data_IF_629628442589
#
_entry.id   IF_629628442589
#
_cell.length_a   1.000
_cell.length_b   1.000
_cell.length_c   1.000
_cell.angle_alpha   90.00
_cell.angle_beta   90.00
_cell.angle_gamma   90.00
#
_symmetry.space_group_name_H-M   'P 1'
#
loop_
_entity.id
_entity.type
_entity.pdbx_description
1 polymer ?
#
# COMPACT_ATOMS: atom_id res chain seq x y z
N UNK A 1 1.36 -2.35 5.59
CA UNK A 1 0.88 -3.45 5.16
C UNK A 1 0.03 -4.67 5.15
N UNK A 2 -1.28 -4.25 6.24
CA UNK A 2 -2.46 -4.78 6.04
C UNK A 2 -3.11 -4.94 5.00
N UNK A 3 -3.13 -3.24 4.73
CA UNK A 3 -4.02 -3.04 3.10
C UNK A 3 -3.65 -3.93 1.96
N UNK A 4 -2.36 -3.83 1.87
CA UNK A 4 -1.68 -4.69 0.79
C UNK A 4 -2.36 -6.58 0.85
N UNK A 5 -1.98 -6.82 2.09
CA UNK A 5 -1.99 -8.37 2.45
C UNK A 5 -3.60 -8.38 2.25
N UNK A 6 -5.11 -7.60 2.34
CA UNK A 6 -6.35 -7.80 2.62
C UNK A 6 -6.38 -7.18 0.92
N UNK A 7 -5.77 -6.51 0.23
CA UNK A 7 -5.99 -5.97 -0.97
C UNK A 7 -5.71 -7.07 -2.26
N UNK A 8 -4.93 -7.90 -2.21
CA UNK A 8 -3.87 -8.48 -3.09
C UNK A 8 -4.72 -10.13 -2.25
N UNK A 9 -5.39 -10.15 -1.14
CA UNK A 9 -5.61 -11.55 -0.57
C UNK A 9 -4.73 -12.74 -0.23
N UNK A 10 -3.56 -12.41 0.50
CA UNK A 10 -2.51 -12.63 0.63
C UNK A 10 -2.33 -13.97 1.88
N UNK A 11 -2.73 -15.03 1.89
CA UNK A 11 -2.70 -15.93 2.74
C UNK A 11 -2.10 -17.51 2.14
N UNK A 12 -1.59 -18.19 3.05
CA UNK A 12 -0.82 -19.63 2.18
C UNK A 12 -2.30 -20.28 1.41
N UNK A 13 -3.46 -20.19 1.78
CA UNK A 13 -4.13 -21.30 1.26
C UNK A 13 -5.02 -20.14 -0.06
N UNK A 14 -4.69 -19.17 -0.29
CA UNK A 14 -4.75 -18.51 -1.33
C UNK A 14 -3.93 -18.71 -2.28
N UNK A 15 -2.74 -18.65 -2.52
CA UNK A 15 -1.68 -18.39 -2.70
C UNK A 15 -1.65 -19.50 -4.14
N UNK A 16 -1.66 -19.75 -5.53
CA UNK A 16 -1.79 -20.52 -6.64
C UNK A 16 -0.71 -20.76 -7.47
N UNK A 17 -0.33 -19.84 -7.15
CA UNK A 17 1.06 -20.10 -8.35
C UNK A 17 2.39 -18.62 -8.59
N UNK A 18 2.90 -18.30 -8.91
CA UNK A 18 3.88 -17.84 -9.16
C UNK A 18 4.55 -17.32 -10.80
N UNK A 19 4.12 -16.08 -11.18
CA UNK A 19 5.39 -15.81 -12.53
C UNK A 19 6.55 -15.41 -12.08
N UNK A 20 7.41 -16.35 -12.52
CA UNK A 20 8.64 -16.47 -12.58
C UNK A 20 9.40 -15.25 -13.37
N UNK A 21 10.25 -15.07 -12.96
CA UNK A 21 11.40 -13.51 -13.43
C UNK A 21 10.79 -12.55 -13.27
N UNK A 22 9.85 -12.10 -12.70
CA UNK A 22 8.55 -11.23 -12.40
C UNK A 22 9.10 -9.69 -12.01
N UNK A 23 9.22 -8.90 -12.69
CA UNK A 23 9.60 -7.42 -12.68
C UNK A 23 7.95 -6.51 -12.84
N UNK A 24 7.84 -5.45 -12.17
CA UNK A 24 6.47 -4.92 -12.34
C UNK A 24 7.00 -4.18 -13.51
N UNK A 25 8.12 -3.47 -13.13
CA UNK A 25 8.85 -2.34 -13.87
C UNK A 25 8.50 -2.42 -15.34
N UNK A 26 9.30 -3.92 -15.24
CA UNK A 26 9.21 -4.37 -17.18
C UNK A 26 7.94 -5.44 -17.98
N UNK A 27 6.89 -5.36 -16.84
CA UNK A 27 5.64 -5.57 -17.27
C UNK A 27 4.82 -4.38 -17.52
N UNK A 28 5.30 -3.35 -16.87
CA UNK A 28 4.68 -1.95 -17.49
C UNK A 28 5.52 -1.14 -18.43
N UNK A 29 6.81 -1.47 -19.03
CA UNK A 29 7.38 -0.75 -19.81
C UNK A 29 7.74 -1.54 -21.07
N UNK A 30 7.57 -2.87 -21.32
CA UNK A 30 8.17 -3.63 -22.09
C UNK A 30 6.63 -3.81 -22.81
N UNK A 31 7.23 -4.16 -24.39
CA UNK A 31 6.03 -4.37 -25.85
C UNK A 31 6.12 -5.48 -25.73
N UNK A 32 4.84 -6.02 -26.04
CA UNK A 32 3.74 -7.34 -25.97
C UNK A 32 4.35 -8.42 -26.34
N UNK A 33 5.60 -8.44 -27.26
CA UNK A 33 5.93 -9.72 -27.47
C UNK A 33 6.60 -10.46 -26.55
N UNK A 34 6.99 -9.78 -25.18
CA UNK A 34 7.43 -10.71 -23.73
C UNK A 34 6.79 -11.83 -23.59
N UNK A 35 7.18 -13.03 -23.31
CA UNK A 35 6.60 -14.03 -22.62
C UNK A 35 6.55 -14.40 -21.21
N UNK A 36 5.82 -14.57 -20.36
CA UNK A 36 6.45 -14.37 -18.87
C UNK A 36 6.05 -16.06 -18.61
N UNK A 37 6.56 -16.88 -17.97
CA UNK A 37 6.58 -17.96 -17.39
C UNK A 37 6.01 -18.00 -15.68
N UNK A 38 4.75 -19.05 -16.23
CA UNK A 38 4.07 -18.69 -14.53
C UNK A 38 4.02 -20.57 -13.84
N UNK A 39 4.31 -20.47 -13.14
CA UNK A 39 4.46 -22.43 -12.31
C UNK A 39 2.67 -21.62 -11.82
N UNK A 40 1.55 -22.57 -12.30
CA UNK A 40 0.46 -22.52 -11.70
C UNK A 40 -0.02 -23.64 -11.50
N UNK A 41 -0.34 -24.34 -10.09
CA UNK A 41 -1.19 -25.67 -9.46
C UNK A 41 -0.21 -26.60 -9.82
N UNK A 42 1.34 -26.57 -9.70
CA UNK A 42 2.38 -27.40 -10.67
C UNK A 42 2.62 -27.35 -12.26
N UNK A 43 1.92 -26.78 -12.77
CA UNK A 43 1.96 -26.90 -14.01
C UNK A 43 2.83 -25.75 -14.43
N UNK A 44 3.59 -25.62 -15.74
CA UNK A 44 4.34 -24.72 -16.23
C UNK A 44 3.57 -23.82 -17.65
N UNK A 45 3.65 -22.54 -17.39
CA UNK A 45 2.44 -22.47 -18.41
C UNK A 45 3.21 -21.24 -19.14
N UNK A 46 3.87 -20.84 -20.48
CA UNK A 46 4.69 -19.18 -21.16
C UNK A 46 3.49 -18.73 -21.19
N UNK A 47 3.30 -17.31 -20.69
CA UNK A 47 1.78 -16.54 -21.40
C UNK A 47 2.40 -14.95 -21.94
N UNK A 48 2.20 -14.94 -23.18
CA UNK A 48 2.22 -13.36 -23.80
C UNK A 48 1.67 -12.98 -22.49
N UNK A 49 1.80 -11.23 -22.66
CA UNK A 49 1.40 -9.71 -21.70
C UNK A 49 -0.04 -9.92 -21.84
N UNK A 50 -0.62 -10.33 -23.05
CA UNK A 50 -2.44 -10.17 -23.28
C UNK A 50 -2.83 -11.73 -22.77
N UNK A 51 -2.55 -12.42 -23.17
CA UNK A 51 -2.82 -13.81 -22.39
C UNK A 51 -2.85 -13.74 -20.76
N UNK A 52 -1.63 -12.88 -20.26
CA UNK A 52 -1.48 -13.23 -18.83
C UNK A 52 -2.46 -12.36 -18.43
N UNK A 53 -2.90 -10.88 -18.81
CA UNK A 53 -4.13 -10.75 -18.31
C UNK A 53 -5.28 -11.35 -18.16
N UNK A 54 -5.36 -11.84 -19.70
CA UNK A 54 -6.59 -12.57 -19.92
C UNK A 54 -6.53 -13.71 -18.54
N UNK A 55 -5.74 -14.58 -18.65
CA UNK A 55 -5.50 -15.58 -17.53
C UNK A 55 -5.81 -14.84 -15.74
N UNK A 56 -5.46 -13.93 -15.79
CA UNK A 56 -5.51 -13.09 -14.31
C UNK A 56 -6.90 -12.69 -13.96
N UNK A 57 -7.15 -12.27 -15.31
CA UNK A 57 -9.01 -12.02 -15.26
C UNK A 57 -10.34 -12.89 -15.28
N UNK A 58 -10.05 -13.49 -16.01
CA UNK A 58 -10.92 -15.01 -15.81
C UNK A 58 -10.43 -16.16 -14.76
N UNK A 59 -9.18 -16.25 -14.11
CA UNK A 59 -9.52 -17.08 -13.28
C UNK A 59 -9.34 -15.81 -11.88
N UNK A 60 -9.83 -14.83 -11.94
CA UNK A 60 -10.00 -13.66 -10.63
C UNK A 60 -8.98 -13.86 -9.77
N UNK A 61 -7.79 -13.56 -10.48
CA UNK A 61 -6.17 -13.74 -9.72
C UNK A 61 -5.58 -12.64 -9.31
N UNK A 62 -5.27 -12.07 -8.28
CA UNK A 62 -4.37 -11.18 -7.94
C UNK A 62 -2.54 -11.12 -8.36
N UNK A 63 -1.54 -10.24 -8.31
CA UNK A 63 -0.42 -10.89 -8.55
C UNK A 63 0.30 -9.75 -7.72
N UNK A 64 1.19 -10.10 -6.75
CA UNK A 64 2.19 -9.19 -6.01
C UNK A 64 3.42 -8.81 -6.98
N UNK A 65 4.27 -8.16 -6.57
CA UNK A 65 5.33 -7.33 -6.89
C UNK A 65 6.50 -8.35 -6.74
N UNK A 66 6.01 -9.82 -6.48
CA UNK A 66 7.42 -10.50 -6.46
C UNK A 66 6.76 -11.66 -7.31
N UNK A 67 5.82 -11.03 -7.86
CA UNK A 67 4.69 -12.68 -9.27
C UNK A 67 4.10 -13.26 -8.61
N UNK A 68 3.90 -13.55 -7.14
CA UNK A 68 2.90 -14.24 -6.34
C UNK A 68 1.73 -14.28 -7.00
N UNK A 69 0.90 -15.20 -6.73
CA UNK A 69 -0.19 -15.19 -7.30
C UNK A 69 -1.82 -15.56 -6.46
N UNK A 70 -2.57 -14.78 -6.00
CA UNK A 70 -3.96 -15.40 -5.03
C UNK A 70 -4.88 -14.92 -5.37
N UNK A 71 -5.48 -16.30 -5.64
CA UNK A 71 -7.12 -15.92 -5.90
C UNK A 71 -7.79 -14.81 -4.82
N UNK A 72 -9.13 -14.45 -5.82
CA UNK A 72 -9.78 -13.60 -5.02
C UNK A 72 -11.55 -13.93 -4.92
N UNK A 73 -11.51 -15.35 -5.73
CA UNK A 73 -13.13 -15.66 -5.31
C UNK A 73 -13.59 -16.20 -3.72
N UNK A 74 -12.37 -16.10 -3.07
CA UNK A 74 -12.93 -16.73 -1.65
C UNK A 74 -12.16 -15.60 -0.55
N UNK A 75 -12.42 -14.93 0.48
CA UNK A 75 -11.58 -14.24 1.34
C UNK A 75 -10.41 -15.56 2.02
N UNK A 76 -9.31 -14.95 2.41
CA UNK A 76 -8.32 -15.96 2.93
C UNK A 76 -8.32 -15.60 4.20
N UNK A 77 -7.69 -16.58 4.90
CA UNK A 77 -7.70 -16.29 6.51
C UNK A 77 -7.41 -15.00 7.27
N UNK A 78 -5.83 -15.10 6.69
CA UNK A 78 -5.33 -13.70 7.12
C UNK A 78 -5.68 -12.25 7.01
N UNK A 79 -5.84 -12.12 5.77
CA UNK A 79 -6.97 -10.95 4.93
C UNK A 79 -8.55 -11.06 6.04
N UNK A 80 -9.15 -11.90 6.48
CA UNK A 80 -10.65 -11.89 7.18
C UNK A 80 -10.39 -11.34 8.48
N UNK A 81 -8.93 -11.76 9.43
CA UNK A 81 -8.40 -11.46 10.47
C UNK A 81 -8.17 -10.30 10.73
N UNK A 82 -7.68 -9.85 9.45
CA UNK A 82 -7.13 -8.29 9.41
C UNK A 82 -8.10 -7.48 9.36
N UNK A 83 -9.03 -7.91 8.73
CA UNK A 83 -10.05 -7.09 8.34
C UNK A 83 -11.31 -6.74 9.32
N UNK A 84 -11.47 -7.66 10.26
CA UNK A 84 -11.72 -7.99 11.32
C UNK A 84 -10.98 -6.74 12.10
N UNK A 85 -9.98 -7.29 12.83
CA UNK A 85 -9.12 -6.56 13.63
C UNK A 85 -9.10 -4.68 13.06
N UNK A 86 -9.01 -4.49 11.64
CA UNK A 86 -9.29 -3.14 11.39
C UNK A 86 -10.81 -2.79 11.49
N UNK A 87 -11.64 -2.96 11.08
CA UNK A 87 -13.25 -2.84 11.72
C UNK A 87 -13.22 -2.14 13.29
N UNK A 88 -12.80 -3.38 13.98
CA UNK A 88 -12.66 -3.00 15.77
C UNK A 88 -12.16 -2.08 16.21
N UNK A 89 -10.61 -1.91 15.47
CA UNK A 89 -9.42 -0.79 15.81
C UNK A 89 -10.77 1.29 15.33
N UNK A 90 -11.64 1.10 14.35
CA UNK A 90 -11.99 1.69 13.69
C UNK A 90 -13.17 2.20 15.01
N UNK A 91 -14.05 1.33 15.11
CA UNK A 91 -14.76 1.93 15.97
C UNK A 91 -14.42 2.01 17.70
N UNK A 92 -13.43 1.61 18.10
CA UNK A 92 -12.05 1.79 19.17
C UNK A 92 -11.81 3.21 19.12
N UNK A 93 -11.31 4.04 17.78
CA UNK A 93 -11.15 5.00 17.41
C UNK A 93 -12.05 5.91 17.45
N UNK A 94 -13.30 6.18 16.91
CA UNK A 94 -14.61 6.28 16.82
C UNK A 94 -14.87 6.96 18.86
N UNK A 95 -15.23 5.96 19.20
CA UNK A 95 -15.37 5.67 20.89
C UNK A 95 -14.46 6.47 21.89
N UNK A 96 -12.97 6.42 21.33
CA UNK A 96 -12.01 7.38 22.07
C UNK A 96 -12.63 8.64 21.91
N UNK A 97 -12.62 8.93 20.74
CA UNK A 97 -13.15 10.50 20.44
C UNK A 97 -14.01 10.78 20.63
N UNK A 98 -15.10 9.60 20.73
CA UNK A 98 -16.83 10.35 21.49
C UNK A 98 -16.36 10.85 23.35
N UNK A 99 -15.79 9.80 24.10
CA UNK A 99 -15.57 9.97 25.05
C UNK A 99 -14.36 11.00 25.28
N UNK A 100 -13.65 11.20 24.78
CA UNK A 100 -12.45 12.21 24.80
C UNK A 100 -13.38 13.64 25.14
N UNK A 101 -14.53 13.92 23.88
CA UNK A 101 -15.41 15.01 23.53
C UNK A 101 -16.03 15.86 24.87
N UNK A 102 -16.81 14.16 25.44
CA UNK A 102 -17.56 14.23 26.19
C UNK A 102 -16.82 14.57 28.05
N UNK A 103 -15.72 14.37 27.84
CA UNK A 103 -14.89 14.79 29.41
C UNK A 103 -14.91 13.52 30.10
N UNK A 104 -15.33 12.49 29.29
CA UNK A 104 -15.26 10.65 29.95
C UNK A 104 -13.83 10.34 30.38
N UNK A 105 -12.89 10.66 31.51
CA UNK A 105 -11.33 10.38 31.15
C UNK A 105 -11.45 8.80 30.93
N UNK A 106 -12.29 7.91 31.77
CA UNK A 106 -12.23 6.96 32.40
C UNK A 106 -11.86 5.79 30.67
N UNK A 107 -12.98 5.98 30.64
CA UNK A 107 -13.92 5.56 29.01
C UNK A 107 -12.91 5.94 27.88
N UNK A 108 -12.49 7.71 28.07
CA UNK A 108 -11.62 7.76 26.79
C UNK A 108 -9.88 6.97 27.10
N UNK A 109 -9.48 7.05 28.15
CA UNK A 109 -8.43 5.64 28.16
C UNK A 109 -8.52 4.04 28.21
N UNK A 110 -9.28 4.06 28.56
CA UNK A 110 -10.00 2.25 27.93
C UNK A 110 -9.79 2.32 26.19
N UNK A 111 -10.63 3.36 25.44
CA UNK A 111 -11.08 2.51 23.74
C UNK A 111 -9.48 3.07 23.36
N UNK A 112 -9.08 4.08 23.90
CA UNK A 112 -7.25 4.85 23.45
C UNK A 112 -6.34 3.27 23.38
N UNK A 113 -6.22 2.44 24.72
CA UNK A 113 -5.31 1.56 24.80
C UNK A 113 -6.40 -0.15 23.98
N UNK A 114 -7.78 -0.46 23.61
CA UNK A 114 -8.13 -1.47 23.36
C UNK A 114 -7.68 -0.63 21.60
N UNK A 115 -7.89 0.70 20.99
CA UNK A 115 -7.02 0.90 19.82
C UNK A 115 -5.83 0.55 19.39
N UNK A 116 -5.02 0.99 20.54
CA UNK A 116 -3.61 0.37 20.06
C UNK A 116 -3.33 -0.91 20.41
N UNK A 117 -4.09 -1.28 21.03
CA UNK A 117 -3.73 -2.70 21.12
C UNK A 117 -4.10 -3.70 19.50
N UNK A 118 -5.11 -3.08 19.25
CA UNK A 118 -5.64 -3.28 17.61
C UNK A 118 -4.85 -3.15 16.60
N UNK A 119 -4.00 -1.96 17.17
CA UNK A 119 -2.71 -1.81 15.99
C UNK A 119 -1.45 -2.28 15.92
N UNK A 120 -1.02 -2.83 17.21
CA UNK A 120 0.09 -3.41 17.50
C UNK A 120 -0.46 -5.09 16.73
N UNK A 121 -1.35 -5.45 17.28
CA UNK A 121 -1.88 -6.59 16.34
C UNK A 121 -1.50 -6.63 14.89
N UNK A 122 -2.63 -5.64 14.28
CA UNK A 122 -2.42 -5.46 12.57
C UNK A 122 -1.03 -5.13 12.01
N UNK A 123 0.09 -5.02 13.07
CA UNK A 123 1.66 -4.92 12.44
C UNK A 123 2.04 -5.68 12.56
N UNK A 124 1.91 -6.41 13.69
CA UNK A 124 2.70 -7.56 14.18
C UNK A 124 2.37 -8.95 13.21
N UNK A 125 1.15 -8.98 12.55
CA UNK A 125 0.43 -10.46 11.81
C UNK A 125 2.01 -9.80 10.59
N UNK A 126 2.15 -9.57 9.75
CA UNK A 126 2.96 -9.18 8.68
C UNK A 126 4.26 -9.65 9.58
N UNK A 127 4.65 -8.98 10.68
CA UNK A 127 6.07 -9.70 10.95
C UNK A 127 6.60 -11.17 11.29
N UNK A 128 4.97 -11.86 11.88
CA UNK A 128 5.19 -13.37 12.15
C UNK A 128 4.88 -14.37 10.41
N UNK A 129 4.18 -13.47 9.65
CA UNK A 129 4.22 -14.13 8.26
C UNK A 129 5.57 -14.49 7.53
N UNK A 130 7.05 -13.77 8.04
CA UNK A 130 8.15 -13.92 7.23
C UNK A 130 9.25 -14.99 8.98
N UNK A 131 8.16 -15.33 10.48
CA UNK A 131 9.09 -15.99 10.70
C UNK A 131 8.73 -17.65 10.53
N UNK A 132 10.06 -18.15 10.72
CA UNK A 132 10.00 -19.38 10.25
C UNK A 132 9.50 -20.58 11.01
N UNK A 133 9.33 -19.84 12.75
CA UNK A 133 8.37 -20.77 13.47
C UNK A 133 7.36 -20.48 13.83
N UNK A 134 6.60 -19.61 12.73
CA UNK A 134 5.19 -19.50 12.48
C UNK A 134 4.59 -20.11 11.79
N UNK A 135 3.46 -21.18 12.09
CA UNK A 135 2.35 -21.81 11.55
C UNK A 135 1.99 -21.55 10.11
N UNK A 136 2.10 -20.74 9.52
CA UNK A 136 1.20 -19.98 8.78
C UNK A 136 2.96 -19.39 7.40
N UNK A 137 3.78 -19.74 8.23
CA UNK A 137 5.34 -19.24 7.71
C UNK A 137 5.14 -19.39 5.95
N UNK A 138 5.62 -18.69 5.28
CA UNK A 138 5.72 -18.32 4.19
C UNK A 138 6.19 -17.13 3.51
N UNK A 139 7.56 -17.92 3.23
CA UNK A 139 8.74 -16.51 2.82
C UNK A 139 8.14 -15.69 1.37
N UNK A 140 7.61 -16.09 0.15
CA UNK A 140 7.16 -15.68 -0.74
C UNK A 140 5.84 -14.76 -0.12
N UNK A 141 4.84 -14.69 0.99
CA UNK A 141 3.71 -13.96 1.07
C UNK A 141 4.60 -12.99 1.77
N UNK A 142 5.52 -13.30 2.55
CA UNK A 142 6.39 -12.06 3.14
C UNK A 142 7.00 -11.39 2.29
N UNK A 143 8.00 -11.58 1.36
CA UNK A 143 8.07 -10.61 0.28
C UNK A 143 7.15 -10.22 -0.41
N UNK A 144 5.96 -10.88 -0.92
CA UNK A 144 4.99 -10.18 -1.61
C UNK A 144 4.35 -8.78 -1.04
N UNK A 145 4.50 -8.96 0.49
CA UNK A 145 3.72 -7.47 1.27
C UNK A 145 4.67 -6.71 0.92
N UNK A 146 6.29 -6.83 1.19
CA UNK A 146 7.25 -5.90 1.32
C UNK A 146 7.82 -5.29 -0.10
N UNK A 147 7.92 -6.24 -1.27
CA UNK A 147 8.13 -6.04 -2.59
C UNK A 147 6.80 -5.17 -3.16
N UNK A 148 5.60 -5.51 -2.72
CA UNK A 148 4.34 -4.56 -3.48
C UNK A 148 4.91 -3.38 -2.34
N UNK A 149 4.69 -3.06 -1.61
CA UNK A 149 4.61 -2.04 -0.77
C UNK A 149 6.46 -0.98 -1.14
N UNK A 150 7.01 -1.21 -1.84
CA UNK A 150 8.16 -0.98 -2.33
C UNK A 150 7.56 -0.17 -3.75
N UNK A 151 7.15 -1.17 -4.37
CA UNK A 151 6.52 -0.88 -6.05
C UNK A 151 5.72 0.30 -5.65
N UNK A 152 4.98 0.08 -4.36
CA UNK A 152 3.71 1.60 -4.63
C UNK A 152 4.03 2.49 -3.91
N UNK A 153 5.37 2.62 -2.94
CA UNK A 153 5.93 3.84 -2.48
C UNK A 153 6.98 4.37 -4.04
N UNK A 154 7.47 3.47 -4.74
CA UNK A 154 8.53 4.09 -5.52
C UNK A 154 7.28 4.60 -6.99
N UNK A 155 6.46 4.19 -6.89
CA UNK A 155 5.18 4.59 -7.99
C UNK A 155 4.61 6.08 -7.20
N UNK A 156 4.10 6.02 -6.33
CA UNK A 156 3.61 7.39 -5.56
C UNK A 156 4.73 8.21 -5.43
N UNK A 157 6.44 8.02 -5.24
CA UNK A 157 7.16 9.05 -5.72
C UNK A 157 7.62 9.93 -7.04
N UNK A 158 7.02 8.59 -7.80
CA UNK A 158 7.98 8.86 -9.69
C UNK A 158 6.31 9.94 -10.17
N UNK A 159 4.84 9.65 -9.62
CA UNK A 159 3.58 10.50 -9.71
C UNK A 159 3.93 11.41 -9.62
N UNK A 160 4.10 11.29 -7.85
CA UNK A 160 4.46 12.91 -7.40
C UNK A 160 5.44 14.41 -8.04
N UNK A 161 6.28 13.50 -8.39
CA UNK A 161 7.45 14.17 -8.89
C UNK A 161 7.08 14.57 -10.19
N UNK A 162 6.16 13.53 -11.26
CA UNK A 162 5.93 14.22 -12.33
C UNK A 162 4.56 15.59 -12.24
N UNK A 163 3.74 15.31 -11.06
CA UNK A 163 3.04 16.22 -10.85
C UNK A 163 3.70 17.42 -10.60
N UNK A 164 4.38 17.64 -9.64
CA UNK A 164 5.22 19.09 -9.62
C UNK A 164 5.66 19.37 -11.24
N UNK A 165 6.73 18.86 -11.65
CA UNK A 165 7.40 18.71 -12.62
C UNK A 165 6.33 19.70 -14.08
N UNK A 166 5.18 18.96 -13.87
CA UNK A 166 4.21 19.29 -14.86
C UNK A 166 4.12 20.90 -14.74
N UNK A 167 3.69 20.75 -13.10
CA UNK A 167 3.18 21.85 -12.56
C UNK A 167 3.99 23.13 -12.53
N UNK A 168 5.44 22.89 -12.54
CA UNK A 168 6.33 24.18 -12.19
C UNK A 168 7.02 24.13 -14.15
N UNK A 169 7.00 23.12 -14.58
CA UNK A 169 7.43 23.32 -16.22
C UNK A 169 8.96 23.18 -16.04
N UNK A 170 9.36 22.40 -14.96
CA UNK A 170 10.56 21.83 -14.80
C UNK A 170 10.68 20.12 -14.34
N UNK A 171 12.05 19.97 -14.49
CA UNK A 171 12.36 18.33 -14.51
C UNK A 171 13.38 18.17 -13.27
N UNK A 172 13.40 18.59 -12.02
CA UNK A 172 13.92 18.92 -11.12
C UNK A 172 13.40 17.66 -9.77
N UNK A 173 13.64 17.06 -8.65
CA UNK A 173 13.14 15.98 -7.81
C UNK A 173 13.06 16.99 -6.81
N UNK A 174 11.38 16.85 -6.40
CA UNK A 174 10.88 17.49 -5.19
C UNK A 174 10.39 16.49 -4.46
N UNK A 175 10.68 15.42 -4.41
CA UNK A 175 10.65 14.51 -3.31
C UNK A 175 11.78 14.37 -2.09
N UNK A 176 11.42 15.10 -0.87
CA UNK A 176 11.93 15.36 -0.20
C UNK A 176 12.75 14.10 0.83
N UNK A 177 11.87 13.32 1.17
CA UNK A 177 11.96 12.10 2.04
C UNK A 177 11.21 11.21 1.90
N UNK A 178 11.51 9.88 1.80
CA UNK A 178 10.33 8.67 1.55
C UNK A 178 10.89 7.65 2.97
N UNK A 179 9.44 7.24 3.74
CA UNK A 179 9.26 6.29 5.08
C UNK A 179 8.36 4.98 4.45
N UNK A 180 8.88 4.36 4.21
CA UNK A 180 7.63 2.97 4.18
C UNK A 180 6.56 2.81 3.64
N UNK A 181 5.70 3.80 3.83
CA UNK A 181 4.21 4.20 3.17
C UNK A 181 3.87 5.82 3.12
N UNK A 182 5.02 6.41 3.54
CA UNK A 182 4.86 7.74 2.74
C UNK A 182 6.13 8.83 2.23
N UNK A 183 5.31 9.83 1.37
CA UNK A 183 6.49 10.33 0.55
C UNK A 183 6.20 11.89 0.74
N UNK A 184 7.70 12.23 1.28
CA UNK A 184 7.33 13.57 1.56
C UNK A 184 7.47 15.14 0.69
N UNK A 185 6.73 15.86 -0.01
CA UNK A 185 7.13 16.70 -1.11
C UNK A 185 7.43 18.48 -0.44
N UNK A 186 8.22 18.83 -1.01
CA UNK A 186 8.24 20.32 -0.61
C UNK A 186 7.33 20.91 -1.10
N UNK A 187 6.11 21.55 -0.83
CA UNK A 187 4.95 22.31 -1.52
C UNK A 187 5.59 23.92 -1.94
N UNK A 188 6.73 24.30 -0.94
CA UNK A 188 6.69 25.51 -1.44
C UNK A 188 7.20 25.93 -2.86
N UNK A 189 7.84 25.40 -3.73
CA UNK A 189 7.92 26.49 -5.19
C UNK A 189 6.58 26.08 -6.00
N UNK A 190 5.64 25.14 -5.67
CA UNK A 190 4.50 25.33 -6.39
C UNK A 190 3.48 26.29 -5.68
N UNK A 191 3.64 26.81 -4.16
CA UNK A 191 2.85 27.64 -3.38
C UNK A 191 3.33 29.40 -4.18
N UNK A 192 4.81 29.25 -4.15
CA UNK A 192 4.95 30.21 -5.08
C UNK A 192 4.88 30.64 -6.08
N UNK A 193 4.97 29.72 -7.38
CA UNK A 193 4.51 29.91 -8.14
C UNK A 193 2.97 30.17 -8.39
N UNK A 194 1.73 30.08 -7.91
CA UNK A 194 0.99 30.26 -7.66
C UNK A 194 0.18 31.65 -6.40
N UNK A 195 1.30 32.18 -6.03
CA UNK A 195 1.01 33.15 -4.84
C UNK A 195 2.15 33.66 -4.68
N UNK A 196 3.34 34.18 -5.82
CA UNK A 196 4.83 34.84 -5.91
C UNK A 196 4.93 36.10 -4.50
N UNK A 197 3.82 36.47 -4.09
CA UNK A 197 3.65 37.53 -2.85
C UNK A 197 3.46 36.51 -1.57
N UNK A 198 3.68 35.68 -1.63
CA UNK A 198 2.76 34.85 -0.56
C UNK A 198 4.09 35.43 0.90
N UNK A 199 4.15 35.42 2.23
CA UNK A 199 4.94 35.53 2.90
C UNK A 199 4.69 33.94 3.83
N UNK A 200 5.98 33.72 3.60
CA UNK A 200 6.37 32.16 3.96
C UNK A 200 6.86 32.31 5.40
N UNK A 201 7.04 33.44 6.37
CA UNK A 201 6.65 33.02 7.68
C UNK A 201 5.59 33.42 8.75
N UNK A 202 4.38 33.08 7.46
CA UNK A 202 3.09 33.20 7.73
C UNK A 202 2.57 31.90 7.72
N UNK A 203 2.83 31.23 8.98
CA UNK A 203 2.57 29.44 9.10
C UNK A 203 0.86 29.23 8.83
N UNK A 204 0.24 30.78 8.52
CA UNK A 204 -1.22 30.38 8.93
C UNK A 204 -1.91 30.03 7.34
N UNK A 205 -1.10 30.95 6.43
CA UNK A 205 -1.29 31.38 5.16
C UNK A 205 -0.57 30.38 3.99
N UNK A 206 0.43 29.95 4.95
CA UNK A 206 1.39 28.76 4.22
C UNK A 206 0.59 27.30 4.61
N UNK A 207 -0.02 27.03 5.80
CA UNK A 207 -0.98 26.40 5.94
C UNK A 207 -1.49 26.14 5.10
N UNK A 208 -2.85 26.83 4.88
CA UNK A 208 -4.19 27.37 3.98
C UNK A 208 -3.68 26.73 2.34
N UNK A 209 -2.47 27.33 1.78
CA UNK A 209 -2.29 27.00 0.31
C UNK A 209 -1.62 25.27 0.28
N UNK A 210 -0.76 25.14 1.55
CA UNK A 210 -0.38 23.27 1.17
C UNK A 210 -1.22 23.04 1.34
N UNK A 211 -2.77 23.02 2.22
CA UNK A 211 -3.41 21.96 2.24
C UNK A 211 -4.90 22.29 1.00
N UNK A 212 -4.28 23.07 -0.04
CA UNK A 212 -5.20 23.67 -1.27
C UNK A 212 -4.60 22.13 -2.34
N UNK A 213 -2.82 22.11 -2.07
CA UNK A 213 -2.29 21.71 -2.73
C UNK A 213 -2.12 19.99 -2.54
N UNK A 214 -2.73 19.60 -1.61
CA UNK A 214 -2.62 18.16 -0.79
C UNK A 214 -4.11 17.30 -1.31
N UNK A 215 -4.79 18.37 -1.85
CA UNK A 215 -5.77 18.08 -2.40
C UNK A 215 -6.38 17.51 -3.68
N UNK A 216 -5.53 17.83 -4.80
CA UNK A 216 -4.97 17.95 -5.67
C UNK A 216 -4.40 16.50 -6.61
#
# INVERSE_FOLDING_TARGET
YPSIIMSLNISPETKVGKVLEWEVEDYLNKSKDITYDVNFEGEKLSLTKDRLNEFLEESKFTIASNGCLYRTDDNGLIPAILDKWFQERVEFRKLEKKYGNSGDKEKHQYFKARQYVQKVLLNSLYGVLGLPTFRFYDSDNAEAVTLTGQSLIKYTEKMGNFYYQKELGVSDDFCIYIDTDSVFYSALPIVKKRNPSIDENNDELMSKEILVISRE
#
